data_IF_442101896442
#
_entry.id   IF_442101896442
#
_cell.length_a   1.000
_cell.length_b   1.000
_cell.length_c   1.000
_cell.angle_alpha   90.00
_cell.angle_beta   90.00
_cell.angle_gamma   90.00
#
_symmetry.space_group_name_H-M   'P 1'
#
loop_
_entity.id
_entity.type
_entity.pdbx_description
1 polymer ?
#
# COMPACT_ATOMS: atom_id res chain seq x y z
N UNK A 1 25.99 30.67 55.98
CA UNK A 1 24.90 30.85 56.48
C UNK A 1 24.23 29.71 56.40
N UNK A 2 23.89 28.55 57.10
CA UNK A 2 22.48 27.66 57.49
C UNK A 2 22.20 26.50 56.19
N UNK A 3 22.98 25.47 56.29
CA UNK A 3 22.18 24.12 56.52
C UNK A 3 20.82 23.61 56.53
N UNK A 4 20.26 22.41 55.56
CA UNK A 4 19.88 21.22 56.40
C UNK A 4 19.82 20.73 55.28
N UNK A 5 20.24 19.16 55.11
CA UNK A 5 20.19 18.09 55.85
C UNK A 5 18.62 17.16 56.10
N UNK A 6 18.85 16.02 55.31
CA UNK A 6 18.20 14.89 55.39
C UNK A 6 17.59 13.95 54.54
N UNK A 7 17.24 13.04 54.22
CA UNK A 7 18.15 11.67 55.00
C UNK A 7 17.39 10.53 53.86
N UNK A 8 18.44 9.83 54.10
CA UNK A 8 18.24 8.40 53.65
C UNK A 8 17.45 7.35 54.22
N UNK A 9 17.02 6.42 53.62
CA UNK A 9 16.39 5.19 54.00
C UNK A 9 16.39 3.93 53.54
N UNK A 10 17.04 3.25 54.03
CA UNK A 10 17.12 1.83 52.99
C UNK A 10 15.64 0.72 53.49
N UNK A 11 15.81 -0.31 52.91
CA UNK A 11 15.27 -1.58 52.66
C UNK A 11 16.03 -2.86 53.02
N UNK A 12 16.36 -3.20 53.94
CA UNK A 12 16.91 -4.65 53.85
C UNK A 12 15.87 -6.24 53.16
N UNK A 13 16.38 -6.69 53.24
CA UNK A 13 16.49 -8.53 52.94
C UNK A 13 15.60 -9.23 54.07
N UNK A 14 14.97 -10.11 54.12
CA UNK A 14 14.30 -11.01 54.83
C UNK A 14 14.18 -12.55 54.41
N UNK A 15 14.74 -13.28 54.86
CA UNK A 15 14.87 -14.91 54.40
C UNK A 15 13.99 -15.35 55.61
N UNK A 16 13.36 -16.96 54.85
CA UNK A 16 12.77 -17.82 55.35
C UNK A 16 11.48 -18.20 56.29
N UNK A 17 11.45 -19.81 56.65
CA UNK A 17 11.37 -20.75 56.36
C UNK A 17 10.07 -21.44 56.37
N UNK A 18 9.81 -22.70 55.69
CA UNK A 18 8.84 -24.29 56.52
C UNK A 18 8.53 -25.03 55.31
N UNK A 19 9.47 -26.24 55.15
CA UNK A 19 9.03 -27.54 56.31
C UNK A 19 7.60 -28.29 55.13
N UNK A 20 7.87 -29.14 54.55
CA UNK A 20 8.31 -31.01 54.77
C UNK A 20 7.21 -31.81 55.06
N UNK A 21 6.95 -32.30 53.62
CA UNK A 21 6.67 -34.01 53.89
C UNK A 21 6.43 -34.79 52.54
N UNK A 22 7.28 -35.56 51.97
CA UNK A 22 7.41 -36.97 52.31
C UNK A 22 6.88 -38.56 51.88
N UNK A 23 7.43 -39.02 51.28
CA UNK A 23 7.19 -40.57 50.72
C UNK A 23 6.53 -40.51 49.50
N UNK A 24 7.23 -41.27 48.18
CA UNK A 24 8.09 -42.75 48.16
C UNK A 24 6.57 -43.40 47.55
N UNK A 25 7.34 -44.94 46.55
CA UNK A 25 8.17 -45.75 46.26
C UNK A 25 7.80 -46.14 44.67
N UNK A 26 8.97 -47.06 45.00
CA UNK A 26 9.80 -47.92 43.93
C UNK A 26 8.78 -48.46 42.91
N UNK A 27 9.64 -49.24 42.05
CA UNK A 27 10.58 -50.17 41.85
C UNK A 27 11.81 -50.34 40.32
N UNK A 28 12.47 -50.97 40.62
CA UNK A 28 13.32 -51.68 39.51
C UNK A 28 13.46 -52.86 38.95
N UNK A 29 13.91 -53.31 37.72
CA UNK A 29 14.11 -54.60 37.74
C UNK A 29 15.20 -54.81 36.75
N UNK A 30 16.06 -55.40 37.18
CA UNK A 30 17.41 -55.67 35.92
C UNK A 30 17.38 -57.54 36.22
N UNK A 31 17.73 -57.55 34.76
CA UNK A 31 18.00 -59.27 35.03
C UNK A 31 19.04 -59.21 33.12
N UNK A 32 20.03 -59.86 33.34
CA UNK A 32 21.06 -60.25 32.96
C UNK A 32 21.06 -61.47 32.31
N UNK A 33 21.60 -61.40 31.12
CA UNK A 33 22.64 -62.54 30.54
C UNK A 33 22.63 -63.20 29.20
N UNK A 34 24.09 -62.69 28.71
CA UNK A 34 24.89 -63.46 27.34
C UNK A 34 24.51 -63.23 26.65
N UNK A 35 25.27 -63.19 25.00
CA UNK A 35 26.15 -63.47 24.03
C UNK A 35 25.44 -64.83 22.86
N UNK A 36 25.28 -64.34 21.81
CA UNK A 36 26.58 -64.66 20.74
C UNK A 36 26.82 -64.24 19.43
N UNK A 37 27.73 -64.50 18.73
CA UNK A 37 28.66 -63.71 17.59
C UNK A 37 27.42 -63.69 16.25
N UNK A 38 28.13 -63.00 15.53
CA UNK A 38 28.12 -63.06 13.89
C UNK A 38 26.67 -62.88 13.23
N UNK A 39 26.94 -61.08 12.60
CA UNK A 39 27.45 -61.45 10.60
C UNK A 39 27.63 -60.11 10.47
N UNK A 40 28.42 -59.90 9.78
CA UNK A 40 28.85 -58.63 9.15
C UNK A 40 27.71 -58.16 8.37
N UNK A 41 26.91 -56.16 8.74
CA UNK A 41 26.58 -55.64 7.45
C UNK A 41 27.62 -54.13 7.74
N UNK A 42 28.18 -53.80 6.34
CA UNK A 42 28.65 -52.30 6.47
C UNK A 42 27.99 -51.54 5.99
N UNK A 43 27.54 -50.58 6.81
CA UNK A 43 26.68 -49.65 6.33
C UNK A 43 28.14 -48.23 6.36
N UNK A 44 28.55 -48.03 5.63
CA UNK A 44 29.30 -46.55 5.06
C UNK A 44 28.50 -45.68 6.17
N UNK A 45 28.75 -44.94 7.29
CA UNK A 45 28.34 -43.32 7.40
C UNK A 45 28.54 -42.85 6.33
N UNK A 46 27.74 -42.06 5.77
CA UNK A 46 27.64 -41.50 4.20
C UNK A 46 26.73 -40.24 5.04
N UNK A 47 26.15 -39.37 6.33
CA UNK A 47 25.82 -38.59 6.45
C UNK A 47 26.50 -36.94 6.94
N UNK A 48 27.97 -37.03 6.48
CA UNK A 48 28.58 -35.65 6.29
C UNK A 48 29.40 -35.69 5.31
N UNK A 49 28.14 -34.95 4.56
CA UNK A 49 28.47 -34.12 2.99
C UNK A 49 27.56 -33.27 2.78
N UNK A 50 27.01 -32.64 3.36
CA UNK A 50 26.61 -31.40 2.34
C UNK A 50 25.97 -30.21 3.23
N UNK A 51 26.15 -29.29 3.80
CA UNK A 51 26.01 -28.31 4.39
C UNK A 51 26.62 -27.45 3.23
N UNK A 52 25.45 -26.76 2.68
CA UNK A 52 25.53 -25.31 1.94
C UNK A 52 26.15 -24.52 3.05
N UNK A 53 27.28 -23.99 2.65
CA UNK A 53 27.72 -22.82 3.69
C UNK A 53 27.26 -21.81 3.08
N UNK A 54 26.07 -21.63 2.78
CA UNK A 54 25.44 -19.85 3.02
C UNK A 54 26.08 -18.80 3.80
N UNK A 55 26.95 -18.24 3.68
CA UNK A 55 27.01 -17.27 4.90
C UNK A 55 25.99 -16.07 4.92
N UNK A 56 25.39 -15.71 5.67
CA UNK A 56 24.50 -14.16 6.10
C UNK A 56 24.47 -13.76 4.72
N UNK A 57 23.15 -13.22 4.18
CA UNK A 57 23.19 -12.22 3.37
C UNK A 57 23.13 -10.61 4.10
N UNK A 58 23.24 -9.37 2.83
CA UNK A 58 22.88 -8.29 3.46
C UNK A 58 21.77 -7.54 2.61
N UNK A 59 22.15 -6.32 1.91
CA UNK A 59 21.06 -5.45 1.06
C UNK A 59 20.60 -6.20 -0.28
N UNK A 60 19.35 -6.22 0.40
CA UNK A 60 18.23 -7.11 -1.07
C UNK A 60 16.95 -5.58 -1.27
N UNK A 61 17.38 -5.29 -2.54
CA UNK A 61 15.71 -4.64 -3.01
C UNK A 61 14.76 -5.19 -3.04
N UNK A 62 13.61 -5.08 -2.79
CA UNK A 62 12.57 -5.73 -3.41
C UNK A 62 11.81 -4.27 -3.65
N UNK A 63 11.09 -4.69 -4.78
CA UNK A 63 10.01 -3.40 -4.57
C UNK A 63 8.66 -4.04 -3.29
N UNK A 64 7.40 -3.30 -3.19
CA UNK A 64 6.48 -3.78 -2.86
C UNK A 64 5.74 -5.08 -3.23
N UNK A 65 5.58 -5.79 -2.58
CA UNK A 65 4.65 -7.75 -3.02
C UNK A 65 6.16 -8.31 -3.54
N UNK A 66 7.17 -8.19 -3.81
CA UNK A 66 8.35 -8.74 -3.83
C UNK A 66 9.21 -9.64 -2.48
N UNK A 67 9.08 -10.88 -2.58
CA UNK A 67 9.87 -11.41 -1.50
C UNK A 67 10.81 -12.00 -1.84
N UNK A 68 12.05 -12.17 -1.56
CA UNK A 68 13.31 -13.39 -1.68
C UNK A 68 13.02 -13.97 -0.37
N UNK A 69 13.39 -15.00 -0.86
CA UNK A 69 13.21 -16.58 0.09
C UNK A 69 14.48 -17.06 0.12
N UNK A 70 14.33 -17.94 1.92
CA UNK A 70 15.48 -18.54 1.96
C UNK A 70 16.22 -19.91 1.05
N UNK A 71 17.44 -20.05 0.44
CA UNK A 71 18.67 -19.35 1.21
C UNK A 71 19.16 -18.11 1.28
N UNK A 72 18.12 -17.28 -0.01
CA UNK A 72 18.53 -15.68 0.15
C UNK A 72 18.33 -14.37 1.47
N UNK A 73 17.01 -15.11 1.72
CA UNK A 73 16.37 -14.01 3.46
C UNK A 73 16.39 -15.49 3.90
N UNK A 74 16.81 -14.87 5.11
CA UNK A 74 16.57 -16.02 6.18
C UNK A 74 15.05 -16.48 6.83
N UNK A 75 14.63 -15.22 6.63
CA UNK A 75 13.07 -15.04 7.01
C UNK A 75 12.67 -13.90 6.24
N UNK A 76 11.64 -14.04 5.64
CA UNK A 76 10.91 -12.98 4.57
C UNK A 76 9.21 -13.59 5.42
N UNK A 77 8.75 -12.24 5.82
CA UNK A 77 7.12 -12.47 6.19
C UNK A 77 6.56 -11.20 5.18
N UNK A 78 4.97 -12.16 4.96
CA UNK A 78 4.23 -11.64 4.15
C UNK A 78 3.07 -12.01 4.31
N UNK A 79 2.23 -10.95 3.77
CA UNK A 79 0.43 -11.48 4.26
C UNK A 79 -0.24 -11.29 3.25
N UNK A 80 -0.19 -10.72 1.69
CA UNK A 80 -0.69 -11.38 0.67
C UNK A 80 -0.65 -12.55 0.09
N UNK A 81 -1.78 -12.33 -1.41
CA UNK A 81 -1.79 -13.90 -1.79
C UNK A 81 -0.91 -13.55 -2.50
N UNK A 82 -0.55 -14.99 -2.75
CA UNK A 82 0.64 -15.57 -3.63
C UNK A 82 0.28 -15.45 -5.32
N UNK A 83 0.85 -14.34 -5.96
CA UNK A 83 0.67 -14.73 -7.64
C UNK A 83 1.27 -15.47 -8.29
N UNK A 84 0.50 -16.64 -8.56
CA UNK A 84 0.86 -17.91 -9.00
C UNK A 84 0.43 -17.78 -10.55
N UNK A 85 0.02 -16.39 -11.48
CA UNK A 85 -0.47 -16.24 -12.84
C UNK A 85 0.79 -16.03 -13.85
N UNK A 86 1.68 -15.12 -12.86
CA UNK A 86 2.94 -14.46 -13.29
C UNK A 86 3.99 -15.33 -14.50
N UNK A 87 4.36 -14.14 -15.06
CA UNK A 87 5.51 -15.40 -16.16
C UNK A 87 6.80 -14.24 -15.95
N UNK A 88 6.97 -14.61 -14.55
CA UNK A 88 8.33 -14.04 -14.34
C UNK A 88 9.76 -14.30 -15.13
N UNK A 89 10.78 -13.56 -15.02
CA UNK A 89 12.03 -13.52 -15.94
C UNK A 89 13.08 -13.27 -14.86
N UNK A 90 13.82 -14.52 -14.48
CA UNK A 90 15.19 -14.46 -13.55
C UNK A 90 16.58 -13.89 -14.87
N UNK A 91 17.63 -12.62 -14.10
CA UNK A 91 18.15 -12.36 -15.41
C UNK A 91 19.73 -12.34 -13.89
N UNK A 92 20.80 -12.84 -14.77
CA UNK A 92 21.93 -12.89 -14.36
C UNK A 92 23.05 -12.24 -14.98
N UNK A 93 23.50 -11.35 -14.20
CA UNK A 93 24.28 -10.02 -14.84
C UNK A 93 25.71 -10.36 -14.29
N UNK A 94 26.91 -10.26 -15.51
CA UNK A 94 28.27 -9.57 -14.81
C UNK A 94 28.56 -8.28 -14.12
N UNK A 95 27.22 -7.42 -14.59
CA UNK A 95 27.47 -6.01 -14.28
C UNK A 95 26.17 -5.18 -13.67
N UNK A 96 25.70 -4.50 -12.60
CA UNK A 96 25.27 -3.78 -11.96
C UNK A 96 23.57 -3.30 -12.67
N UNK A 97 24.19 -2.77 -14.32
CA UNK A 97 23.15 -2.59 -15.04
C UNK A 97 22.74 -3.37 -15.61
N UNK A 98 22.69 -4.90 -15.50
CA UNK A 98 22.42 -5.94 -16.37
C UNK A 98 22.11 -5.17 -17.38
N UNK A 99 22.92 -4.58 -18.51
CA UNK A 99 22.61 -4.83 -20.13
C UNK A 99 23.47 -5.76 -20.66
N UNK A 100 22.53 -6.08 -22.01
CA UNK A 100 23.22 -7.29 -22.44
C UNK A 100 24.89 -7.00 -23.27
N UNK A 101 25.47 -8.47 -23.42
CA UNK A 101 25.05 -9.68 -22.88
C UNK A 101 24.70 -10.16 -21.76
N UNK A 102 23.58 -10.53 -21.32
CA UNK A 102 23.42 -11.84 -19.78
C UNK A 102 24.49 -12.18 -19.70
N UNK A 103 24.61 -12.58 -18.50
CA UNK A 103 25.49 -13.74 -18.00
C UNK A 103 24.89 -15.18 -18.15
N UNK A 104 23.04 -14.64 -17.57
CA UNK A 104 22.20 -16.19 -17.94
C UNK A 104 20.61 -15.25 -17.87
N UNK A 105 19.56 -16.17 -18.63
CA UNK A 105 18.69 -15.74 -18.86
C UNK A 105 17.50 -17.11 -18.51
N UNK A 106 17.06 -17.03 -17.20
CA UNK A 106 15.81 -17.96 -17.24
C UNK A 106 14.32 -17.39 -17.27
N UNK A 107 13.20 -18.25 -17.73
CA UNK A 107 12.16 -17.78 -17.99
C UNK A 107 11.12 -19.18 -17.74
N UNK A 108 9.99 -18.51 -17.47
CA UNK A 108 8.93 -19.82 -17.66
C UNK A 108 9.26 -21.20 -18.92
N UNK A 109 9.23 -20.94 -19.97
CA UNK A 109 9.80 -21.35 -20.92
C UNK A 109 10.71 -22.58 -20.53
N UNK A 110 11.30 -23.97 -21.04
CA UNK A 110 11.97 -24.24 -21.21
C UNK A 110 12.12 -25.89 -20.41
N UNK A 111 12.97 -26.95 -20.10
CA UNK A 111 12.70 -27.74 -19.32
C UNK A 111 13.40 -28.00 -18.37
N UNK A 112 13.08 -28.75 -17.40
CA UNK A 112 14.00 -28.94 -15.89
C UNK A 112 14.54 -28.16 -15.36
N UNK A 113 15.27 -28.04 -14.48
CA UNK A 113 15.77 -26.63 -13.41
C UNK A 113 16.04 -25.54 -14.03
N UNK A 114 16.52 -25.64 -15.24
CA UNK A 114 16.57 -24.22 -15.94
C UNK A 114 15.40 -23.55 -16.34
N UNK A 115 14.25 -23.82 -15.48
CA UNK A 115 12.89 -22.87 -15.92
C UNK A 115 12.71 -22.13 -14.55
N UNK A 116 12.10 -20.70 -14.73
CA UNK A 116 11.01 -20.21 -13.91
C UNK A 116 9.82 -21.55 -13.31
N UNK A 117 10.13 -22.08 -12.48
CA UNK A 117 9.00 -22.93 -11.64
C UNK A 117 8.39 -22.71 -10.79
N UNK A 118 6.97 -22.88 -10.19
CA UNK A 118 6.26 -22.24 -9.58
C UNK A 118 5.63 -23.50 -8.75
N UNK A 119 5.77 -23.23 -7.22
CA UNK A 119 5.78 -24.31 -6.25
C UNK A 119 4.45 -23.87 -5.60
N UNK A 120 3.67 -24.67 -5.82
CA UNK A 120 2.33 -24.16 -5.47
C UNK A 120 1.84 -24.26 -3.79
N UNK A 121 2.45 -25.20 -3.21
CA UNK A 121 2.10 -26.25 -2.06
C UNK A 121 2.98 -25.06 -1.05
N UNK A 122 4.39 -24.46 -0.83
CA UNK A 122 4.94 -23.32 -0.46
C UNK A 122 4.99 -22.11 -1.22
N UNK A 123 4.00 -21.86 -2.04
CA UNK A 123 3.26 -20.69 -2.58
C UNK A 123 5.20 -19.59 -3.10
N UNK A 124 5.74 -20.09 -3.35
CA UNK A 124 6.84 -19.32 -4.32
C UNK A 124 7.15 -19.86 -5.87
N UNK A 125 8.23 -18.40 -6.63
CA UNK A 125 8.99 -19.32 -7.90
C UNK A 125 9.97 -19.91 -7.33
N UNK A 126 10.72 -20.90 -8.10
CA UNK A 126 12.20 -20.84 -7.91
C UNK A 126 12.26 -21.52 -9.11
N UNK A 127 14.35 -20.64 -9.26
CA UNK A 127 14.73 -21.30 -10.31
C UNK A 127 16.27 -21.69 -9.63
N UNK A 128 16.88 -22.70 -10.44
CA UNK A 128 18.37 -23.47 -9.64
C UNK A 128 19.45 -22.80 -10.84
N UNK A 129 20.25 -21.59 -10.52
CA UNK A 129 21.39 -21.39 -11.03
C UNK A 129 23.20 -22.05 -10.51
N UNK A 130 23.12 -23.09 -11.53
CA UNK A 130 24.30 -23.86 -11.24
C UNK A 130 25.59 -22.66 -12.07
N UNK A 131 26.44 -22.66 -10.85
CA UNK A 131 27.71 -21.54 -11.21
C UNK A 131 28.46 -22.07 -12.23
N UNK A 132 28.82 -24.26 -12.52
CA UNK A 132 29.31 -24.63 -13.49
C UNK A 132 28.99 -24.41 -14.66
N UNK A 133 27.68 -24.58 -14.80
CA UNK A 133 27.05 -25.04 -15.94
C UNK A 133 26.74 -23.45 -16.92
N UNK A 134 26.47 -22.73 -16.26
CA UNK A 134 26.68 -21.49 -16.62
C UNK A 134 27.73 -20.50 -17.09
N UNK A 135 29.17 -21.13 -16.40
CA UNK A 135 30.22 -20.85 -16.98
C UNK A 135 30.45 -19.38 -15.83
N UNK A 136 29.88 -19.38 -14.49
CA UNK A 136 30.45 -18.10 -13.94
C UNK A 136 31.79 -18.35 -13.01
N UNK A 137 32.61 -17.55 -13.29
CA UNK A 137 33.95 -17.32 -12.85
C UNK A 137 34.13 -16.61 -11.21
N UNK A 138 35.06 -17.62 -10.86
CA UNK A 138 34.98 -17.37 -8.95
C UNK A 138 36.41 -16.20 -8.92
N UNK A 139 35.51 -14.95 -8.01
CA UNK A 139 36.11 -13.95 -8.06
C UNK A 139 35.34 -12.62 -8.97
N UNK A 140 34.50 -13.24 -9.53
CA UNK A 140 33.46 -12.11 -10.10
C UNK A 140 31.62 -11.59 -9.16
N UNK A 141 31.86 -10.74 -8.94
CA UNK A 141 30.07 -10.57 -8.16
C UNK A 141 29.40 -10.41 -9.53
N UNK A 142 28.17 -10.70 -9.18
CA UNK A 142 26.68 -11.17 -10.09
C UNK A 142 25.61 -10.54 -9.56
N UNK A 143 25.10 -9.55 -10.57
CA UNK A 143 23.97 -9.53 -10.12
C UNK A 143 22.87 -10.12 -10.68
N UNK A 144 21.46 -10.58 -9.83
CA UNK A 144 20.74 -11.66 -10.12
C UNK A 144 19.25 -10.77 -9.98
N UNK A 145 18.37 -10.08 -10.55
CA UNK A 145 17.31 -9.84 -11.06
C UNK A 145 16.58 -10.22 -11.31
N UNK A 146 14.58 -10.23 -10.80
CA UNK A 146 13.93 -10.80 -10.86
C UNK A 146 12.92 -9.48 -11.62
N UNK A 147 11.88 -10.46 -12.55
CA UNK A 147 11.54 -9.07 -13.37
C UNK A 147 10.12 -9.95 -14.23
N UNK A 148 9.10 -8.98 -13.95
CA UNK A 148 7.76 -8.90 -14.80
C UNK A 148 8.02 -8.42 -15.82
N UNK A 149 7.26 -9.04 -17.26
CA UNK A 149 7.67 -8.07 -18.15
C UNK A 149 8.79 -7.43 -18.29
N UNK A 150 8.77 -6.11 -18.36
CA UNK A 150 10.11 -5.35 -18.38
C UNK A 150 10.74 -4.46 -17.11
N UNK A 151 9.76 -4.95 -16.11
CA UNK A 151 10.04 -3.92 -14.93
C UNK A 151 10.70 -4.99 -13.66
N UNK A 152 11.84 -4.46 -13.33
CA UNK A 152 12.70 -4.89 -12.51
C UNK A 152 11.99 -4.77 -11.08
N UNK A 153 11.51 -6.04 -10.66
CA UNK A 153 10.60 -6.29 -9.26
C UNK A 153 11.57 -5.99 -7.98
N UNK A 154 12.80 -6.68 -8.78
CA UNK A 154 14.00 -6.52 -6.90
C UNK A 154 15.27 -7.21 -7.37
N UNK A 155 16.44 -7.37 -6.94
CA UNK A 155 17.57 -7.68 -7.13
C UNK A 155 18.11 -8.30 -5.62
N UNK A 156 19.54 -8.58 -5.81
CA UNK A 156 20.61 -8.89 -4.92
C UNK A 156 21.78 -9.07 -5.86
N UNK A 157 23.01 -9.10 -5.20
CA UNK A 157 24.49 -9.54 -5.74
C UNK A 157 24.92 -10.77 -5.26
N UNK A 158 25.62 -11.45 -5.98
CA UNK A 158 26.01 -12.73 -5.23
C UNK A 158 27.14 -12.61 -6.03
N UNK A 159 28.60 -12.69 -5.31
CA UNK A 159 30.11 -12.96 -4.61
C UNK A 159 30.34 -14.43 -5.32
N UNK A 160 30.80 -14.48 -6.60
CA UNK A 160 31.15 -16.19 -6.71
C UNK A 160 32.78 -16.43 -6.02
N UNK A 161 32.83 -17.22 -4.95
CA UNK A 161 34.19 -17.62 -4.89
C UNK A 161 34.92 -18.96 -4.97
N UNK A 162 36.21 -18.80 -4.81
CA UNK A 162 36.31 -20.48 -5.35
C UNK A 162 36.55 -21.20 -3.74
N UNK A 163 36.09 -21.28 -2.79
CA UNK A 163 36.39 -22.06 -1.73
C UNK A 163 35.55 -21.12 -0.42
N UNK A 164 34.55 -22.23 0.62
CA UNK A 164 33.62 -21.60 1.37
C UNK A 164 34.60 -20.77 2.50
N UNK A 165 36.13 -20.26 2.23
CA UNK A 165 37.17 -19.61 3.31
C UNK A 165 37.16 -18.48 3.18
N UNK A 166 36.88 -18.03 1.96
CA UNK A 166 36.21 -16.79 1.16
C UNK A 166 35.53 -16.50 1.17
N UNK A 167 34.02 -17.24 1.12
CA UNK A 167 32.65 -16.83 1.23
C UNK A 167 32.89 -16.29 2.95
N UNK A 168 33.47 -16.02 3.85
CA UNK A 168 33.45 -15.35 5.11
C UNK A 168 34.01 -14.37 4.91
N UNK A 169 35.00 -13.86 3.71
CA UNK A 169 35.30 -12.39 3.76
C UNK A 169 34.74 -11.78 2.61
N UNK A 170 33.49 -12.23 2.31
CA UNK A 170 32.56 -11.25 0.96
C UNK A 170 31.97 -9.89 2.14
N UNK A 171 31.75 -9.06 1.35
CA UNK A 171 31.23 -7.97 1.94
C UNK A 171 29.66 -8.25 2.67
N UNK A 172 29.40 -7.55 3.31
CA UNK A 172 28.03 -7.18 4.21
C UNK A 172 27.32 -6.97 3.49
N UNK A 173 26.01 -7.48 2.72
CA UNK A 173 25.45 -7.00 1.18
C UNK A 173 25.02 -7.90 0.31
N UNK A 174 26.60 -8.99 -0.03
CA UNK A 174 26.78 -9.82 -0.80
C UNK A 174 26.91 -10.99 -0.59
N UNK A 175 25.63 -11.65 -1.47
CA UNK A 175 25.60 -13.38 -1.17
C UNK A 175 26.78 -14.02 -1.70
N UNK A 176 27.66 -15.19 -0.72
CA UNK A 176 28.87 -15.82 -0.94
C UNK A 176 28.27 -17.07 -2.12
N UNK A 177 28.43 -17.13 -3.12
CA UNK A 177 28.23 -18.42 -3.45
C UNK A 177 29.89 -19.34 -3.97
N UNK A 178 29.93 -20.23 -3.44
CA UNK A 178 31.27 -21.18 -3.83
C UNK A 178 31.08 -21.66 -5.36
N UNK A 179 31.91 -21.33 -6.18
CA UNK A 179 32.07 -21.61 -7.79
C UNK A 179 31.65 -23.60 -7.85
N UNK A 180 31.14 -24.38 -8.63
CA UNK A 180 30.33 -24.85 -8.59
C UNK A 180 29.14 -25.89 -8.55
N UNK A 181 29.05 -24.68 -7.36
CA UNK A 181 27.08 -24.74 -6.71
C UNK A 181 26.36 -24.42 -7.20
N UNK A 182 25.37 -24.64 -7.32
CA UNK A 182 23.81 -24.60 -7.55
C UNK A 182 23.52 -23.37 -6.27
N UNK A 183 23.19 -22.32 -6.93
CA UNK A 183 22.03 -21.37 -6.02
C UNK A 183 20.48 -21.55 -6.46
N UNK A 184 19.39 -22.45 -5.27
CA UNK A 184 17.94 -22.35 -5.46
C UNK A 184 17.76 -20.55 -5.27
N UNK A 185 17.10 -20.06 -6.49
CA UNK A 185 16.52 -18.78 -6.60
C UNK A 185 15.53 -18.77 -6.37
N UNK A 186 14.61 -18.64 -4.83
CA UNK A 186 13.23 -18.41 -4.72
C UNK A 186 13.04 -16.92 -4.21
N UNK A 187 11.68 -17.01 -4.81
CA UNK A 187 11.40 -15.86 -4.43
C UNK A 187 9.46 -15.40 -4.62
N UNK A 188 8.54 -15.10 -4.29
CA UNK A 188 7.42 -14.98 -4.41
C UNK A 188 6.72 -13.47 -4.41
N UNK A 189 5.97 -13.48 -5.08
CA UNK A 189 5.23 -12.19 -5.45
C UNK A 189 4.20 -12.78 -5.26
N UNK A 190 3.41 -11.49 -4.68
CA UNK A 190 2.61 -11.39 -4.02
C UNK A 190 1.43 -10.85 -5.28
N UNK A 191 0.03 -11.15 -5.51
CA UNK A 191 -0.95 -10.73 -6.86
C UNK A 191 -0.30 -9.06 -5.55
N UNK A 192 -0.36 -8.31 -6.77
CA UNK A 192 -0.83 -7.21 -7.26
C UNK A 192 -2.31 -7.38 -7.03
N UNK A 193 -2.68 -7.34 -5.97
CA UNK A 193 -4.35 -7.36 -6.34
C UNK A 193 -4.91 -5.84 -7.18
N UNK A 194 -5.08 -6.21 -8.66
CA UNK A 194 -4.71 -5.84 -9.47
C UNK A 194 -4.57 -4.01 -9.13
N UNK A 195 -4.21 -3.27 -8.70
CA UNK A 195 -4.80 -1.96 -8.62
C UNK A 195 -5.82 -1.77 -6.99
N UNK A 196 -5.96 -2.64 -6.47
CA UNK A 196 -6.88 -2.53 -5.52
C UNK A 196 -6.25 -2.33 -3.69
N UNK A 197 -6.46 -0.70 -4.25
CA UNK A 197 -5.64 0.08 -2.86
C UNK A 197 -6.66 -0.50 -2.01
N UNK A 198 -5.64 -1.06 -0.93
CA UNK A 198 -6.11 -1.69 0.40
C UNK A 198 -5.89 0.09 0.89
N UNK A 199 -6.81 0.36 1.78
CA UNK A 199 -7.02 2.04 2.07
C UNK A 199 -6.13 2.00 3.19
N UNK A 200 -5.40 3.73 2.86
CA UNK A 200 -4.33 4.54 3.97
C UNK A 200 -3.45 4.56 2.99
N UNK A 201 -3.35 4.75 1.31
CA UNK A 201 -2.56 5.31 0.62
C UNK A 201 -3.55 6.27 -0.26
N UNK A 202 -4.20 6.08 -0.12
CA UNK A 202 -5.25 6.18 -1.15
C UNK A 202 -6.45 7.69 -1.50
N UNK A 203 -7.06 7.86 -2.38
CA UNK A 203 -8.36 8.90 -2.18
C UNK A 203 -9.45 8.49 -2.94
N UNK A 204 -10.27 7.88 -2.47
CA UNK A 204 -11.90 7.38 -3.58
C UNK A 204 -12.63 8.49 -3.95
N UNK A 205 -12.74 8.34 -5.05
CA UNK A 205 -13.26 9.89 -5.43
C UNK A 205 -14.65 9.63 -6.58
N UNK A 206 -16.11 9.90 -6.19
CA UNK A 206 -17.17 10.15 -6.90
C UNK A 206 -17.23 11.78 -7.47
N UNK A 207 -17.78 11.59 -8.22
CA UNK A 207 -18.14 12.59 -8.96
C UNK A 207 -19.82 12.74 -8.97
N UNK A 208 -20.66 11.86 -8.57
CA UNK A 208 -21.91 12.13 -7.67
C UNK A 208 -22.60 12.01 -7.09
N UNK A 209 -23.13 13.11 -6.02
CA UNK A 209 -23.33 13.22 -5.06
C UNK A 209 -24.52 11.81 -4.77
N UNK A 210 -25.58 11.87 -5.78
CA UNK A 210 -26.72 11.40 -5.81
C UNK A 210 -26.58 9.74 -5.73
N UNK A 211 -25.77 9.05 -5.73
CA UNK A 211 -25.05 8.00 -5.72
C UNK A 211 -25.61 7.21 -3.84
N UNK A 212 -25.26 8.41 -3.45
CA UNK A 212 -25.75 8.26 -1.93
C UNK A 212 -26.88 8.73 -1.35
N UNK A 213 -27.74 9.29 -2.51
CA UNK A 213 -29.22 10.14 -2.03
C UNK A 213 -29.89 8.66 -1.29
N UNK A 214 -31.34 8.92 -0.90
CA UNK A 214 -32.06 7.90 -0.24
C UNK A 214 -32.83 7.45 -1.23
N UNK A 215 -32.62 8.35 -2.41
CA UNK A 215 -33.63 7.31 -3.56
C UNK A 215 -32.27 6.68 -4.60
N UNK A 216 -31.08 6.95 -4.60
CA UNK A 216 -30.38 5.71 -5.31
C UNK A 216 -29.90 4.84 -3.92
N UNK A 217 -30.24 4.86 -2.93
CA UNK A 217 -30.14 4.15 -1.82
C UNK A 217 -31.13 3.07 -1.67
N UNK A 218 -32.67 3.19 -2.27
CA UNK A 218 -33.73 2.43 -2.34
C UNK A 218 -32.91 1.31 -3.13
N UNK A 219 -31.85 0.95 -3.88
CA UNK A 219 -31.18 -0.31 -4.12
C UNK A 219 -29.92 -0.54 -3.29
N UNK A 220 -30.26 -2.16 -3.67
CA UNK A 220 -29.00 -2.72 -1.95
C UNK A 220 -27.46 -2.63 -2.03
N UNK A 221 -27.50 -2.42 -3.35
CA UNK A 221 -25.98 -2.50 -3.87
C UNK A 221 -25.17 -1.04 -3.65
N UNK A 222 -26.46 -0.17 -3.69
CA UNK A 222 -25.79 1.35 -3.12
C UNK A 222 -25.58 1.61 -1.92
N UNK A 223 -26.38 0.32 -0.68
CA UNK A 223 -26.21 0.43 0.79
C UNK A 223 -25.04 -0.70 0.53
N UNK A 224 -24.83 -1.46 -0.06
CA UNK A 224 -23.41 -2.24 -0.13
C UNK A 224 -21.96 -1.15 -0.14
N UNK A 225 -22.26 -0.34 -1.25
CA UNK A 225 -21.27 0.58 -1.21
C UNK A 225 -20.82 1.09 -0.04
N UNK A 226 -21.61 0.84 0.04
CA UNK A 226 -21.34 2.50 1.76
C UNK A 226 -20.51 0.87 2.75
N UNK A 227 -21.14 -0.03 3.28
CA UNK A 227 -20.81 -0.96 3.84
C UNK A 227 -18.93 -0.96 3.66
N UNK A 228 -18.97 -1.18 2.11
CA UNK A 228 -17.75 -1.49 1.88
C UNK A 228 -15.90 -0.40 2.07
N UNK A 229 -16.86 0.94 2.18
CA UNK A 229 -16.33 2.13 2.12
C UNK A 229 -15.71 2.68 3.90
N UNK A 230 -17.21 1.96 4.66
CA UNK A 230 -16.20 2.40 6.08
C UNK A 230 -16.10 0.75 6.65
N UNK A 231 -16.87 0.02 6.11
CA UNK A 231 -15.59 -1.41 7.22
C UNK A 231 -14.84 -2.21 6.19
N UNK A 232 -13.97 -1.33 6.61
CA UNK A 232 -12.63 -2.31 5.93
C UNK A 232 -11.54 -2.18 6.65
N UNK A 233 -9.87 -3.19 6.63
CA UNK A 233 -9.88 -3.43 6.89
C UNK A 233 -8.06 -2.56 6.20
N UNK A 234 -7.14 -2.44 7.16
CA UNK A 234 -5.83 -1.48 6.95
C UNK A 234 -4.74 -2.10 7.31
N UNK A 235 -3.54 -1.78 7.08
CA UNK A 235 -1.87 -1.97 8.17
C UNK A 235 -2.00 -0.65 9.52
N UNK A 236 -2.30 0.02 9.11
CA UNK A 236 -2.17 0.98 9.94
C UNK A 236 -2.87 1.18 11.49
N UNK A 237 -2.54 2.73 12.22
CA UNK A 237 -3.46 2.17 13.27
C UNK A 237 -4.85 3.06 13.72
N UNK A 238 -5.85 3.67 12.03
CA UNK A 238 -6.82 3.35 11.92
C UNK A 238 -7.27 2.67 11.59
N UNK A 239 -7.39 1.46 11.21
CA UNK A 239 -7.65 0.28 11.37
C UNK A 239 -9.09 -0.12 12.53
N UNK A 240 -8.46 0.05 13.65
CA UNK A 240 -9.57 -0.10 15.13
C UNK A 240 -9.96 1.36 15.07
N UNK A 241 -10.41 2.43 14.27
CA UNK A 241 -10.93 3.52 14.43
C UNK A 241 -12.16 3.40 14.74
N UNK A 242 -13.23 4.49 15.36
CA UNK A 242 -14.61 4.34 15.15
C UNK A 242 -15.63 5.61 15.31
N UNK A 243 -14.72 6.44 14.00
CA UNK A 243 -15.09 7.45 13.80
C UNK A 243 -15.64 7.71 12.22
N UNK A 244 -16.68 8.42 12.10
CA UNK A 244 -16.36 8.62 10.82
C UNK A 244 -16.91 9.90 10.39
N UNK A 245 -15.49 10.96 9.64
CA UNK A 245 -16.04 12.56 9.54
C UNK A 245 -16.64 12.92 8.19
N UNK A 246 -17.64 13.54 8.80
CA UNK A 246 -18.10 14.39 7.44
C UNK A 246 -18.04 15.54 7.31
N UNK A 247 -16.78 15.45 6.24
CA UNK A 247 -16.35 17.47 5.98
C UNK A 247 -17.26 18.26 5.15
N UNK A 248 -18.03 19.40 6.23
CA UNK A 248 -18.97 19.77 5.55
C UNK A 248 -18.38 20.97 5.07
N UNK A 249 -17.26 21.29 5.78
CA UNK A 249 -16.37 22.78 5.32
C UNK A 249 -15.93 23.13 4.15
N UNK A 250 -15.05 23.85 4.05
CA UNK A 250 -14.37 24.87 2.55
C UNK A 250 -15.60 25.20 1.53
N UNK A 251 -16.62 25.77 2.07
CA UNK A 251 -17.98 26.40 1.42
C UNK A 251 -18.73 25.15 0.84
N UNK A 252 -18.86 24.00 1.40
CA UNK A 252 -19.57 22.88 0.53
C UNK A 252 -20.69 23.21 -0.25
N UNK A 253 -20.85 23.03 -1.37
CA UNK A 253 -21.82 23.55 -2.62
C UNK A 253 -23.37 22.53 -2.30
N UNK A 254 -23.20 21.62 -1.63
CA UNK A 254 -24.03 21.36 -0.98
C UNK A 254 -24.48 20.73 0.04
N UNK A 255 -24.87 21.45 1.26
CA UNK A 255 -24.85 21.09 2.75
C UNK A 255 -26.22 19.93 3.16
N UNK A 256 -26.95 19.32 1.89
CA UNK A 256 -27.69 18.35 2.50
C UNK A 256 -27.45 16.92 2.77
N UNK A 257 -26.28 16.52 2.66
CA UNK A 257 -25.25 15.44 3.47
C UNK A 257 -24.96 15.57 4.58
N UNK A 258 -25.10 17.15 4.66
CA UNK A 258 -24.07 17.61 6.29
C UNK A 258 -25.41 18.41 7.13
N UNK A 259 -26.35 18.77 6.60
CA UNK A 259 -27.40 18.82 7.44
C UNK A 259 -28.09 17.35 8.65
N UNK A 260 -27.31 16.81 10.28
CA UNK A 260 -28.66 16.16 10.50
C UNK A 260 -29.58 16.62 10.99
N UNK A 261 -30.73 17.68 9.64
CA UNK A 261 -31.68 18.24 10.59
C UNK A 261 -32.45 17.21 9.42
N UNK A 262 -33.66 16.67 10.71
CA UNK A 262 -34.54 16.23 10.49
C UNK A 262 -35.20 16.22 9.07
N UNK A 263 -35.28 17.20 8.64
CA UNK A 263 -35.25 17.58 7.21
C UNK A 263 -35.02 17.60 5.98
N UNK A 264 -33.37 17.23 5.98
CA UNK A 264 -32.90 16.89 4.83
C UNK A 264 -33.02 15.27 4.68
N UNK A 265 -34.27 14.75 4.08
CA UNK A 265 -34.52 13.42 3.75
C UNK A 265 -33.81 13.17 2.71
N UNK A 266 -32.68 13.80 2.64
CA UNK A 266 -31.95 13.02 0.92
C UNK A 266 -30.47 12.36 1.31
N UNK A 267 -29.93 12.14 2.83
CA UNK A 267 -28.50 10.95 2.73
C UNK A 267 -28.96 10.55 3.98
N UNK A 268 -30.37 10.40 4.34
CA UNK A 268 -30.45 9.65 5.81
C UNK A 268 -29.96 7.83 5.97
N UNK A 269 -30.35 7.57 4.95
CA UNK A 269 -29.97 5.94 4.83
C UNK A 269 -28.45 5.77 4.59
N UNK A 270 -27.73 7.01 3.94
CA UNK A 270 -26.15 6.92 4.39
C UNK A 270 -25.86 6.90 5.77
N UNK A 271 -26.63 7.71 6.49
CA UNK A 271 -25.80 8.47 7.90
C UNK A 271 -26.12 7.04 8.74
N UNK A 272 -27.74 6.73 8.46
CA UNK A 272 -28.07 5.48 9.40
C UNK A 272 -27.49 4.20 8.76
N UNK A 273 -26.88 4.12 7.87
CA UNK A 273 -25.89 2.70 7.45
C UNK A 273 -24.85 2.82 7.99
N UNK A 274 -24.18 4.07 7.78
CA UNK A 274 -22.89 4.23 8.37
C UNK A 274 -22.70 3.42 10.44
N UNK A 275 -23.69 4.33 10.89
CA UNK A 275 -23.78 4.09 12.49
C UNK A 275 -24.28 2.65 12.66
N UNK A 276 -25.40 1.86 11.46
CA UNK A 276 -25.38 0.38 12.04
C UNK A 276 -24.15 -0.76 12.03
N UNK A 277 -23.05 0.07 11.40
CA UNK A 277 -21.71 -0.31 11.69
C UNK A 277 -20.94 -0.34 13.16
N UNK A 278 -21.47 0.46 13.75
CA UNK A 278 -21.02 1.10 15.34
C UNK A 278 -19.96 2.12 15.16
N UNK A 279 -20.47 2.90 14.23
CA UNK A 279 -19.37 3.73 13.76
C UNK A 279 -20.24 5.17 14.28
N UNK A 280 -19.34 5.96 15.29
CA UNK A 280 -19.69 7.56 15.27
C UNK A 280 -19.74 8.11 14.09
N UNK A 281 -20.72 8.94 13.56
CA UNK A 281 -20.57 10.12 12.82
C UNK A 281 -20.76 11.11 13.15
N UNK A 282 -19.50 12.02 12.41
CA UNK A 282 -19.12 13.53 13.17
C UNK A 282 -19.73 14.46 12.06
N UNK A 283 -20.32 15.50 11.76
CA UNK A 283 -20.01 16.69 10.89
C UNK A 283 -19.06 17.15 11.45
N UNK A 284 -18.25 17.64 10.24
CA UNK A 284 -17.18 18.56 10.56
C UNK A 284 -17.65 19.48 9.58
N UNK A 285 -17.24 21.08 10.09
CA UNK A 285 -17.05 22.26 9.03
C UNK A 285 -16.38 23.19 9.23
N UNK A 286 -14.91 22.61 8.80
CA UNK A 286 -13.65 22.94 8.23
C UNK A 286 -13.90 24.27 7.46
N UNK A 287 -13.18 25.42 8.30
CA UNK A 287 -12.81 26.57 7.37
C UNK A 287 -11.66 25.97 6.57
N UNK A 288 -10.53 27.46 5.76
CA UNK A 288 -9.64 26.88 4.83
C UNK A 288 -8.80 27.27 6.02
N UNK A 289 -7.59 25.97 6.15
CA UNK A 289 -6.66 26.29 7.46
C UNK A 289 -6.81 25.53 8.44
N UNK A 290 -8.32 24.63 8.41
CA UNK A 290 -8.30 24.56 10.04
C UNK A 290 -8.74 22.45 10.06
N UNK A 291 -8.21 21.79 9.05
CA UNK A 291 -8.46 20.85 8.71
C UNK A 291 -7.34 19.93 9.10
N UNK A 292 -6.66 20.26 10.14
CA UNK A 292 -5.33 19.94 10.35
C UNK A 292 -5.05 19.08 11.46
N UNK A 293 -5.78 18.57 12.26
CA UNK A 293 -5.68 17.94 13.39
C UNK A 293 -6.94 16.81 13.48
N UNK A 294 -6.49 15.88 12.87
CA UNK A 294 -7.56 14.36 12.11
C UNK A 294 -7.38 13.59 13.58
N UNK A 295 -8.76 13.76 14.67
CA UNK A 295 -8.50 12.66 15.69
C UNK A 295 -8.03 11.18 14.93
N UNK A 296 -7.45 10.44 15.90
CA UNK A 296 -7.00 9.28 15.62
C UNK A 296 -8.03 8.14 15.70
N UNK A 297 -8.90 8.14 16.44
CA UNK A 297 -10.04 7.45 16.33
C UNK A 297 -10.95 7.59 14.91
N UNK A 298 -10.86 8.77 14.27
CA UNK A 298 -11.36 8.65 12.74
C UNK A 298 -10.51 7.52 12.07
N UNK A 299 -11.82 6.86 11.06
CA UNK A 299 -11.07 5.94 10.13
C UNK A 299 -11.56 6.25 9.30
N UNK A 300 -12.86 7.06 8.50
CA UNK A 300 -13.10 7.52 7.36
C UNK A 300 -13.40 8.74 7.38
N UNK A 301 -12.80 9.42 6.49
CA UNK A 301 -13.07 11.25 6.06
C UNK A 301 -13.72 11.20 4.62
N UNK A 302 -15.08 11.70 4.93
CA UNK A 302 -15.41 12.17 3.29
C UNK A 302 -15.28 13.71 3.24
N UNK A 303 -14.80 14.07 2.48
CA UNK A 303 -14.96 15.41 2.03
C UNK A 303 -15.70 15.82 0.60
N UNK A 304 -16.93 16.21 1.04
CA UNK A 304 -18.01 16.76 0.57
C UNK A 304 -18.49 18.31 0.00
N UNK A 305 -18.26 17.57 -1.22
CA UNK A 305 -18.57 18.64 -2.11
C UNK A 305 -17.55 20.01 -2.18
N UNK A 306 -16.46 20.21 -1.71
CA UNK A 306 -15.29 21.55 -1.34
C UNK A 306 -15.58 22.74 -2.70
N UNK A 307 -16.04 23.67 -2.60
CA UNK A 307 -15.46 24.62 -3.24
C UNK A 307 -14.42 25.43 -3.16
N UNK A 308 -13.53 25.02 -1.81
CA UNK A 308 -12.51 26.22 -1.65
C UNK A 308 -11.25 25.29 -1.71
N UNK A 309 -10.13 25.57 -1.80
CA UNK A 309 -8.84 24.79 -2.01
C UNK A 309 -8.41 24.45 -0.75
N UNK A 310 -7.38 23.54 -0.24
CA UNK A 310 -6.81 23.20 0.76
C UNK A 310 -5.71 23.83 0.64
N UNK A 311 -5.24 24.19 2.21
CA UNK A 311 -3.86 24.33 2.45
C UNK A 311 -2.62 23.40 2.90
N UNK A 312 -1.99 23.68 2.46
CA UNK A 312 -0.47 22.74 2.64
C UNK A 312 -0.15 21.88 3.99
N UNK A 313 -1.08 22.62 4.75
CA UNK A 313 -0.99 22.41 6.14
C UNK A 313 -2.34 21.02 6.44
N UNK A 314 -3.32 21.55 5.79
CA UNK A 314 -4.47 20.68 5.59
C UNK A 314 -4.63 18.76 4.51
N UNK A 315 -3.37 19.82 3.61
CA UNK A 315 -2.96 18.68 2.58
C UNK A 315 -2.00 17.53 3.30
N UNK A 316 -0.98 17.87 3.85
CA UNK A 316 -0.26 17.22 4.87
C UNK A 316 -0.97 16.39 5.87
N UNK A 317 -1.88 17.42 6.43
CA UNK A 317 -3.11 16.58 7.27
C UNK A 317 -2.96 14.91 6.77
N UNK A 318 -4.38 15.45 5.65
CA UNK A 318 -4.67 14.26 4.68
C UNK A 318 -3.59 13.17 4.30
N UNK A 319 -2.19 13.67 3.91
CA UNK A 319 -1.62 12.74 3.84
C UNK A 319 -1.09 11.42 4.93
N UNK A 320 -0.63 12.36 6.37
CA UNK A 320 -0.64 11.59 7.38
C UNK A 320 -1.79 10.80 7.97
N UNK A 321 -2.90 11.59 7.73
CA UNK A 321 -4.52 10.81 8.15
C UNK A 321 -4.40 8.98 6.95
N UNK A 322 -3.86 9.60 5.76
CA UNK A 322 -3.92 8.23 4.80
C UNK A 322 -2.95 6.84 5.37
N UNK A 323 -1.58 7.45 5.05
CA UNK A 323 -0.69 6.97 5.84
C UNK A 323 -0.57 5.80 7.22
N UNK A 324 -1.77 6.47 7.78
CA UNK A 324 -1.94 6.05 9.25
C UNK A 324 -3.17 4.86 9.12
N UNK A 325 -3.57 4.30 7.80
CA UNK A 325 -4.41 3.55 7.36
C UNK A 325 -5.68 4.11 7.05
N UNK A 326 -6.06 6.00 7.05
CA UNK A 326 -7.43 6.57 7.12
C UNK A 326 -8.22 6.10 5.63
N UNK A 327 -8.99 6.22 5.46
CA UNK A 327 -9.72 6.41 4.16
C UNK A 327 -9.81 7.84 3.88
N UNK A 328 -9.77 8.32 2.89
CA UNK A 328 -10.41 9.67 2.78
C UNK A 328 -11.30 9.06 1.25
N UNK A 329 -12.35 9.75 1.17
CA UNK A 329 -13.91 9.91 0.27
C UNK A 329 -13.92 11.36 -0.10
N UNK A 330 -13.35 11.55 -1.59
CA UNK A 330 -13.85 12.51 -1.84
C UNK A 330 -15.13 12.53 -2.37
N UNK A 331 -16.04 13.37 -2.74
CA UNK A 331 -17.39 13.43 -3.16
C UNK A 331 -17.57 14.73 -3.93
N UNK A 332 -17.89 14.89 -5.15
CA UNK A 332 -17.69 15.73 -5.77
C UNK A 332 -19.16 15.60 -6.58
N UNK A 333 -19.47 16.59 -8.03
CA UNK A 333 -20.81 16.16 -8.66
C UNK A 333 -20.10 16.64 -10.52
N UNK A 334 -20.98 16.45 -11.30
CA UNK A 334 -21.22 16.57 -12.60
C UNK A 334 -20.96 18.04 -12.78
N UNK A 335 -19.69 18.65 -13.48
CA UNK A 335 -19.94 20.05 -14.18
C UNK A 335 -20.82 21.16 -14.12
N UNK A 336 -22.02 20.52 -14.32
CA UNK A 336 -23.26 21.60 -14.47
C UNK A 336 -23.80 21.84 -12.97
N UNK A 337 -23.58 20.71 -12.11
CA UNK A 337 -24.03 21.65 -10.75
C UNK A 337 -22.63 21.94 -10.20
N UNK A 338 -21.56 21.09 -9.86
CA UNK A 338 -20.20 21.65 -9.47
C UNK A 338 -19.75 22.61 -9.68
N UNK A 339 -19.71 23.32 -10.46
CA UNK A 339 -19.32 24.39 -11.85
C UNK A 339 -17.77 23.92 -11.84
N UNK A 340 -16.84 24.90 -13.13
CA UNK A 340 -15.19 24.60 -13.07
C UNK A 340 -14.77 25.14 -11.64
N UNK A 341 -15.61 25.90 -10.61
CA UNK A 341 -14.95 25.71 -8.86
C UNK A 341 -14.69 24.58 -8.37
N UNK A 342 -15.27 23.75 -8.12
CA UNK A 342 -15.15 22.35 -7.66
C UNK A 342 -14.22 21.48 -8.27
N UNK A 343 -14.27 21.11 -9.89
CA UNK A 343 -13.61 20.73 -10.69
C UNK A 343 -12.06 21.31 -10.43
N UNK A 344 -11.69 22.39 -10.06
CA UNK A 344 -10.69 23.04 -9.94
C UNK A 344 -10.02 22.49 -8.93
N UNK A 345 -10.89 22.80 -7.44
CA UNK A 345 -10.35 22.33 -6.23
C UNK A 345 -10.73 20.67 -6.15
N UNK A 346 -11.34 19.93 -6.39
CA UNK A 346 -10.53 18.66 -6.64
C UNK A 346 -9.49 18.39 -7.16
N UNK A 347 -9.35 18.91 -8.61
CA UNK A 347 -7.76 18.42 -9.05
C UNK A 347 -6.94 18.98 -8.48
N UNK A 348 -6.69 20.10 -8.34
CA UNK A 348 -6.11 20.93 -7.16
C UNK A 348 -5.82 20.22 -5.87
N UNK A 349 -6.28 19.38 -5.50
CA UNK A 349 -6.46 18.72 -4.27
C UNK A 349 -5.41 17.13 -4.93
N UNK A 350 -6.08 16.85 -5.56
CA UNK A 350 -5.69 15.22 -6.22
C UNK A 350 -3.92 15.74 -6.45
N UNK A 351 -3.86 16.82 -7.50
CA UNK A 351 -2.44 16.79 -7.41
C UNK A 351 -1.59 17.20 -6.51
N UNK A 352 -2.18 17.77 -5.19
CA UNK A 352 -1.24 18.06 -4.03
C UNK A 352 -0.73 16.85 -3.26
N UNK A 353 -1.80 16.02 -3.21
CA UNK A 353 -2.09 14.57 -2.97
C UNK A 353 -0.83 13.65 -3.62
N UNK A 354 -0.56 13.97 -4.92
CA UNK A 354 -0.04 13.44 -5.86
C UNK A 354 -0.30 12.42 -6.67
N UNK A 355 -1.91 12.49 -6.61
CA UNK A 355 -2.70 12.42 -7.01
C UNK A 355 -2.41 11.59 -9.19
N UNK A 356 -2.29 11.09 -9.76
CA UNK A 356 -2.39 11.31 -11.59
C UNK A 356 -3.72 11.32 -12.12
N UNK A 357 -4.98 10.64 -11.26
CA UNK A 357 -6.38 10.66 -11.56
C UNK A 357 -7.06 12.19 -11.59
N UNK A 358 -7.69 12.81 -12.50
CA UNK A 358 -8.21 13.66 -13.06
C UNK A 358 -9.79 14.02 -13.34
N UNK A 359 -10.72 14.99 -13.04
CA UNK A 359 -12.22 15.07 -13.09
C UNK A 359 -11.85 15.99 -14.30
N UNK A 360 -12.29 15.29 -15.57
CA UNK A 360 -12.33 16.28 -16.73
C UNK A 360 -13.86 16.73 -17.02
N UNK A 361 -14.79 16.64 -15.94
CA UNK A 361 -15.83 17.57 -16.08
C UNK A 361 -16.83 16.65 -17.18
N UNK A 362 -18.18 17.01 -17.57
CA UNK A 362 -19.23 16.60 -17.96
C UNK A 362 -20.10 16.62 -17.33
N UNK A 363 -21.24 15.63 -18.19
CA UNK A 363 -22.48 15.44 -17.69
C UNK A 363 -23.27 14.43 -18.08
N UNK A 364 -22.86 13.01 -17.72
CA UNK A 364 -22.89 11.52 -18.13
C UNK A 364 -23.87 10.81 -17.00
N UNK A 365 -24.70 10.18 -18.22
CA UNK A 365 -25.98 9.29 -17.44
C UNK A 365 -26.62 10.23 -16.60
N UNK A 366 -27.18 11.72 -17.26
CA UNK A 366 -28.34 12.66 -16.27
C UNK A 366 -29.56 11.29 -16.16
N UNK A 367 -30.25 12.05 -14.77
CA UNK A 367 -31.39 11.44 -14.55
C UNK A 367 -31.19 10.06 -13.82
N UNK A 368 -31.75 9.40 -13.26
CA UNK A 368 -32.03 8.19 -12.27
C UNK A 368 -31.42 6.99 -13.12
N UNK A 369 -30.51 6.64 -13.20
CA UNK A 369 -29.99 5.40 -14.12
C UNK A 369 -29.35 4.38 -13.17
N UNK A 370 -29.42 3.32 -13.74
CA UNK A 370 -29.04 1.86 -13.25
C UNK A 370 -27.86 1.26 -13.77
N UNK A 371 -26.38 1.32 -13.66
CA UNK A 371 -25.19 0.69 -14.10
C UNK A 371 -25.45 -0.63 -14.12
N UNK A 372 -25.31 -1.19 -15.23
CA UNK A 372 -25.26 -2.66 -15.19
C UNK A 372 -24.28 -2.89 -14.21
N UNK A 373 -23.81 -4.45 -13.84
CA UNK A 373 -22.17 -5.35 -13.95
C UNK A 373 -21.46 -5.02 -14.73
N UNK A 374 -21.45 -5.34 -15.90
CA UNK A 374 -20.44 -4.82 -16.88
C UNK A 374 -19.63 -3.83 -16.52
N UNK A 375 -20.52 -2.31 -16.20
CA UNK A 375 -20.18 -1.23 -15.81
C UNK A 375 -19.15 -1.04 -14.25
N UNK A 376 -19.17 -2.52 -13.82
CA UNK A 376 -18.50 -2.21 -12.11
C UNK A 376 -17.22 -3.43 -12.48
N UNK A 377 -16.49 -2.55 -11.70
CA UNK A 377 -14.98 -3.17 -11.76
C UNK A 377 -14.78 -3.67 -10.47
N UNK A 378 -13.94 -5.08 -10.52
CA UNK A 378 -13.59 -5.86 -8.86
C UNK A 378 -13.00 -5.27 -8.06
N UNK A 379 -12.99 -4.47 -7.03
CA UNK A 379 -13.08 -4.10 -6.21
C UNK A 379 -13.18 -4.08 -4.41
N UNK A 380 -12.23 -4.12 -3.39
CA UNK A 380 -13.07 -3.92 -2.44
C UNK A 380 -14.73 -3.36 -1.93
N UNK A 381 -13.97 -2.49 -2.42
CA UNK A 381 -15.48 -1.30 -2.61
C UNK A 381 -16.35 -1.48 -3.29
N UNK A 382 -16.53 -2.47 -4.78
CA UNK A 382 -17.80 -2.29 -5.44
C UNK A 382 -17.68 -4.56 -4.88
N UNK A 383 -17.17 -4.73 -3.84
CA UNK A 383 -17.37 -6.40 -3.91
C UNK A 383 -18.70 -6.64 -3.46
N UNK A 384 -19.44 -7.72 -4.13
CA UNK A 384 -20.64 -7.95 -3.92
C UNK A 384 -21.63 -7.52 -4.35
N UNK A 385 -21.11 -6.07 -5.20
CA UNK A 385 -22.21 -5.42 -6.29
C UNK A 385 -22.28 -5.91 -7.56
N UNK A 386 -23.84 -5.52 -7.53
CA UNK A 386 -23.87 -6.45 -9.37
C UNK A 386 -24.62 -5.28 -9.90
N UNK A 387 -24.88 -3.92 -9.86
CA UNK A 387 -25.44 -2.70 -10.24
C UNK A 387 -25.30 -1.52 -9.33
N UNK A 388 -25.53 -0.69 -9.69
CA UNK A 388 -25.34 0.84 -8.97
C UNK A 388 -26.29 1.78 -9.37
N UNK A 389 -27.24 2.67 -8.79
CA UNK A 389 -27.85 3.46 -9.01
C UNK A 389 -27.37 4.97 -8.96
N UNK A 390 -27.22 5.37 -9.99
CA UNK A 390 -26.72 6.98 -9.58
C UNK A 390 -27.58 7.60 -10.89
N UNK A 391 -27.47 8.79 -10.43
CA UNK A 391 -27.75 10.36 -11.41
C UNK A 391 -26.72 10.70 -12.55
N UNK A 392 -26.40 12.42 -12.06
CA UNK A 392 -25.51 12.57 -13.16
C UNK A 392 -23.98 12.72 -13.12
N UNK A 393 -22.87 12.20 -13.61
CA UNK A 393 -21.75 12.84 -12.92
C UNK A 393 -20.82 12.77 -13.84
N UNK A 394 -19.50 13.67 -13.15
CA UNK A 394 -18.48 14.05 -14.02
C UNK A 394 -17.51 12.69 -14.67
N UNK A 395 -16.70 12.70 -15.76
CA UNK A 395 -15.91 12.00 -16.28
C UNK A 395 -14.32 12.22 -15.15
N UNK A 396 -13.74 10.64 -14.88
CA UNK A 396 -12.27 10.91 -14.48
C UNK A 396 -12.18 9.93 -15.32
N UNK A 397 -10.41 10.45 -15.43
CA UNK A 397 -9.19 10.20 -16.06
C UNK A 397 -8.18 9.43 -15.65
N UNK A 398 -7.93 7.68 -14.96
CA UNK A 398 -7.14 7.54 -13.99
C UNK A 398 -6.06 7.55 -14.49
N UNK A 399 -5.14 7.65 -13.90
CA UNK A 399 -3.58 7.02 -14.43
C UNK A 399 -3.28 5.76 -14.20
N UNK A 400 -1.62 5.35 -14.16
CA UNK A 400 -1.47 4.24 -14.54
C UNK A 400 -1.46 3.49 -13.45
N UNK A 401 -1.46 3.68 -11.58
CA UNK A 401 -1.71 3.41 -10.46
C UNK A 401 -2.96 3.64 -9.91
N UNK A 402 -4.29 4.35 -10.95
CA UNK A 402 -5.48 4.57 -10.50
C UNK A 402 -6.26 3.23 -10.56
N UNK A 403 -7.43 2.90 -9.95
CA UNK A 403 -8.24 1.92 -10.23
C UNK A 403 -9.52 2.50 -10.96
N UNK A 404 -10.13 2.06 -12.01
CA UNK A 404 -11.87 2.54 -12.24
C UNK A 404 -12.58 2.02 -11.13
N UNK A 405 -13.68 2.26 -10.34
CA UNK A 405 -14.71 1.38 -9.53
C UNK A 405 -15.61 1.19 -10.67
N UNK A 406 -16.13 2.24 -11.13
CA UNK A 406 -17.45 2.08 -12.36
C UNK A 406 -17.23 3.19 -13.45
N UNK A 407 -18.09 2.53 -14.51
CA UNK A 407 -18.34 3.28 -16.18
C UNK A 407 -19.15 3.64 -15.53
N UNK A 408 -19.63 4.26 -17.09
CA UNK A 408 -21.10 4.14 -17.44
C UNK A 408 -21.87 3.43 -17.69
N UNK A 409 -23.00 3.52 -18.32
CA UNK A 409 -24.10 2.65 -18.97
C UNK A 409 -23.39 2.16 -20.02
N UNK A 410 -22.40 2.69 -20.83
CA UNK A 410 -22.07 2.32 -22.17
C UNK A 410 -21.21 1.88 -21.89
N UNK A 411 -20.30 1.76 -20.60
CA UNK A 411 -19.15 1.24 -20.27
C UNK A 411 -17.79 1.85 -20.66
N UNK A 412 -18.15 3.29 -21.59
CA UNK A 412 -16.66 3.38 -22.07
C UNK A 412 -15.99 4.84 -21.35
N UNK A 413 -16.22 5.54 -20.30
CA UNK A 413 -16.04 6.79 -19.39
C UNK A 413 -16.16 6.21 -17.69
N UNK A 414 -15.08 6.29 -17.37
CA UNK A 414 -14.89 5.84 -15.82
C UNK A 414 -15.53 7.40 -14.94
N UNK A 415 -16.68 6.95 -13.54
CA UNK A 415 -17.47 7.93 -13.53
C UNK A 415 -17.02 8.05 -12.00
N UNK A 416 -16.02 6.94 -11.43
CA UNK A 416 -15.54 6.72 -10.14
C UNK A 416 -14.82 5.88 -9.91
N UNK A 417 -14.02 6.46 -9.15
CA UNK A 417 -12.19 5.85 -8.79
C UNK A 417 -11.29 5.56 -7.79
N UNK A 418 -10.32 4.91 -7.62
CA UNK A 418 -9.42 5.54 -6.36
C UNK A 418 -8.13 5.80 -6.53
N UNK A 419 -7.66 6.81 -6.75
CA UNK A 419 -6.67 7.36 -6.73
C UNK A 419 -5.23 7.43 -5.73
N UNK A 420 -3.95 6.35 -6.45
CA UNK A 420 -2.94 6.66 -5.61
C UNK A 420 -2.19 7.88 -5.10
N UNK A 421 -1.70 8.22 -3.92
CA UNK A 421 -1.57 9.19 -3.42
C UNK A 421 -0.11 8.91 -2.84
N UNK A 422 0.94 9.95 -2.84
CA UNK A 422 2.18 10.12 -2.50
C UNK A 422 1.71 10.63 -0.87
N UNK A 423 2.05 9.68 0.06
CA UNK A 423 1.93 10.35 1.73
C UNK A 423 3.23 11.45 2.23
N UNK A 424 3.93 11.59 1.43
CA UNK A 424 5.23 11.99 1.93
C UNK A 424 4.91 13.74 2.25
N UNK A 425 5.54 13.60 3.46
CA UNK A 425 4.58 15.32 3.22
C UNK A 425 4.94 16.58 2.83
N UNK A 426 4.86 17.26 2.24
CA UNK A 426 5.02 18.98 1.05
C UNK A 426 5.97 19.79 2.33
N UNK A 427 6.86 19.78 1.95
CA UNK A 427 8.19 20.92 2.84
C UNK A 427 7.37 22.01 2.82
N UNK A 428 7.52 22.84 4.16
CA UNK A 428 6.97 24.24 3.93
C UNK A 428 7.81 24.91 3.06
N UNK A 429 9.30 24.60 2.96
CA UNK A 429 10.10 25.79 2.16
C UNK A 429 9.79 25.76 0.74
N UNK A 430 9.22 25.01 0.07
CA UNK A 430 8.50 24.91 -1.44
C UNK A 430 7.65 25.87 -1.90
N UNK A 431 6.97 26.48 -0.54
CA UNK A 431 5.59 27.28 -0.73
C UNK A 431 6.06 28.59 -0.96
N UNK A 432 6.98 29.03 -0.29
CA UNK A 432 8.04 30.36 -0.55
C UNK A 432 7.98 30.56 -1.94
N UNK A 433 8.84 29.82 -2.68
CA UNK A 433 9.34 29.89 -4.48
C UNK A 433 8.47 30.71 -4.93
N UNK A 434 6.89 29.63 -5.13
CA UNK A 434 5.89 29.87 -6.60
C UNK A 434 5.34 31.75 -5.90
N UNK A 435 5.47 31.61 -4.76
CA UNK A 435 5.34 33.19 -4.29
C UNK A 435 5.87 34.23 -4.75
N UNK A 436 7.42 34.29 -4.35
CA UNK A 436 8.10 35.01 -5.15
C UNK A 436 8.16 35.32 -7.04
N UNK A 437 8.14 33.94 -7.75
CA UNK A 437 7.97 34.18 -9.00
C UNK A 437 6.87 34.83 -9.37
N UNK A 438 5.59 35.03 -8.76
CA UNK A 438 4.64 35.85 -9.06
C UNK A 438 4.55 37.14 -8.94
N UNK A 439 5.37 37.84 -8.03
CA UNK A 439 5.81 39.07 -7.80
C UNK A 439 6.41 39.95 -8.79
N UNK A 440 7.27 38.99 -10.13
CA UNK A 440 8.56 39.91 -10.77
C UNK A 440 8.08 40.57 -12.07
N UNK A 441 6.77 39.96 -12.58
CA UNK A 441 6.12 40.69 -13.84
C UNK A 441 4.98 41.54 -13.90
N UNK A 442 5.05 42.91 -12.90
CA UNK A 442 4.41 43.82 -13.85
C UNK A 442 5.25 44.65 -14.23
N UNK A 443 5.53 45.05 -15.27
CA UNK A 443 5.87 46.49 -15.89
C UNK A 443 5.49 47.65 -15.76
N UNK A 444 5.67 48.57 -15.20
CA UNK A 444 5.12 50.17 -14.94
C UNK A 444 4.68 50.36 -16.43
N UNK A 445 3.14 50.31 -16.31
CA UNK A 445 3.03 51.33 -17.43
C UNK A 445 3.07 52.77 -16.87
N UNK A 446 3.83 53.29 -17.55
CA UNK A 446 3.74 55.04 -18.05
C UNK A 446 2.63 55.80 -18.22
N UNK A 447 1.75 56.07 -17.73
CA UNK A 447 0.54 56.60 -18.34
C UNK A 447 0.94 58.21 -18.85
N UNK A 448 1.50 58.39 -20.13
CA UNK A 448 1.40 59.83 -20.69
C UNK A 448 0.46 59.89 -20.93
N UNK A 449 -0.43 61.12 -20.23
CA UNK A 449 -1.43 61.80 -20.44
C UNK A 449 -0.96 62.98 -21.70
N UNK A 450 -1.76 62.82 -22.59
CA UNK A 450 -1.92 63.56 -23.97
C UNK A 450 -3.07 63.85 -24.64
N UNK A 451 -3.55 64.94 -24.41
CA UNK A 451 -4.81 65.06 -25.77
C UNK A 451 -6.06 65.65 -25.36
N UNK A 452 -7.02 66.26 -24.79
CA UNK A 452 -8.22 67.32 -25.00
C UNK A 452 -8.26 68.43 -25.42
N UNK A 453 -8.31 68.40 -26.72
CA UNK A 453 -8.76 69.54 -27.50
C UNK A 453 -10.37 69.14 -28.53
N UNK A 454 -11.09 70.30 -28.20
CA UNK A 454 -12.12 70.16 -29.18
C UNK A 454 -13.35 69.82 -28.66
N UNK A 455 -14.95 70.12 -28.55
CA UNK A 455 -14.99 71.09 -28.47
C UNK A 455 -16.27 70.96 -29.80
N UNK A 456 -17.71 71.55 -29.10
CA UNK A 456 -18.86 72.12 -29.56
C UNK A 456 -19.81 72.04 -28.61
#
# INVERSE_FOLDING_TARGET
MKMIKKSMQTSKLAIGPFLLFLLAICTAFTVVSCQNDSDHEVSPDLDARAETLVVKIGEVTEEEGLFFLAPIVESASYSGTFDASLSPVVEICATPACEPPLHTLFTVDGSGAEKVRIDMENEHYIVNWNTKESGAVAGQTYRVSVKVEEQIMGYFDVAVVSTGAQAKAVAPGVMALVAGQTLPIKFRIEKNDDGVQVPGRDIVVFNDVNIFSDLSMANPNNIRLIDNLVNFTTAGPRNSGTEVWFDCGHNTAYNGGCSGSVNSTTFNVLRSRIQSHGLTLTNVSSSVGTLINIPSNVKTLFLWLPTLSYTVAEVNALKQFAAEGGRIVFIGEHEGFYTATGLTVENELLISLGAVLRNTGGAVDCGLNVLPTASIRQHPITEGITDLTMACASVIEPGPDDYALFYDKSNTRVLAGVAKIDVTPIAAELVVSSSRMMMMSQPADENLNAGSTTGR
#
